data_IF_624950709616
#
_entry.id   IF_624950709616
#
_cell.length_a   1.000
_cell.length_b   1.000
_cell.length_c   1.000
_cell.angle_alpha   90.00
_cell.angle_beta   90.00
_cell.angle_gamma   90.00
#
_symmetry.space_group_name_H-M   'P 1'
#
loop_
_entity.id
_entity.type
_entity.pdbx_description
1 polymer ?
#
# COMPACT_ATOMS: atom_id res chain seq x y z
N UNK A 1 -13.06 -40.25 42.89
CA UNK A 1 -12.99 -38.74 43.15
C UNK A 1 -13.38 -38.18 42.00
N UNK A 2 -13.89 -37.39 41.43
CA UNK A 2 -14.70 -36.61 40.68
C UNK A 2 -14.26 -35.19 40.74
N UNK A 3 -13.00 -35.07 39.68
CA UNK A 3 -12.39 -33.63 39.96
C UNK A 3 -13.53 -32.60 39.43
N UNK A 4 -13.68 -31.87 40.55
CA UNK A 4 -14.85 -30.60 40.26
C UNK A 4 -13.92 -29.72 39.12
N UNK A 5 -14.50 -29.66 37.55
CA UNK A 5 -14.21 -28.48 36.92
C UNK A 5 -14.51 -27.10 37.42
N UNK A 6 -13.67 -26.60 38.19
CA UNK A 6 -14.04 -25.00 38.48
C UNK A 6 -14.43 -24.35 37.16
N UNK A 7 -15.22 -24.19 37.18
CA UNK A 7 -15.67 -23.14 35.65
C UNK A 7 -15.26 -21.52 36.33
N UNK A 8 -13.84 -20.90 35.93
CA UNK A 8 -13.59 -19.43 36.25
C UNK A 8 -14.76 -18.42 35.76
N UNK A 9 -15.78 -18.79 35.29
CA UNK A 9 -16.31 -17.61 35.15
C UNK A 9 -17.63 -17.17 36.26
N UNK A 10 -17.80 -18.80 36.70
CA UNK A 10 -18.90 -18.99 38.26
C UNK A 10 -17.80 -18.18 39.67
N UNK A 11 -16.84 -17.97 39.42
CA UNK A 11 -15.73 -17.71 40.30
C UNK A 11 -15.81 -15.91 40.69
N UNK A 12 -15.64 -15.73 39.42
CA UNK A 12 -15.75 -13.65 38.95
C UNK A 12 -17.42 -13.23 38.52
N UNK A 13 -17.06 -12.26 38.98
CA UNK A 13 -18.43 -12.09 38.78
C UNK A 13 -18.50 -11.33 37.34
N UNK A 14 -19.06 -11.44 36.21
CA UNK A 14 -18.75 -10.50 35.02
C UNK A 14 -18.99 -9.13 35.06
N UNK A 15 -18.04 -8.69 34.59
CA UNK A 15 -17.56 -7.47 34.04
C UNK A 15 -18.24 -6.36 33.59
N UNK A 16 -18.87 -5.24 33.61
CA UNK A 16 -19.91 -4.75 33.32
C UNK A 16 -19.22 -3.57 32.68
N UNK A 17 -19.48 -2.88 31.43
CA UNK A 17 -19.03 -1.75 31.03
C UNK A 17 -18.88 -0.25 31.81
N UNK A 18 -20.26 -0.71 32.06
CA UNK A 18 -20.54 0.43 33.53
C UNK A 18 -19.60 0.61 34.97
N UNK A 19 -19.45 -1.05 35.20
CA UNK A 19 -18.83 -0.66 36.14
C UNK A 19 -17.07 -0.42 36.02
N UNK A 20 -16.64 -0.67 34.71
CA UNK A 20 -14.98 -0.77 34.31
C UNK A 20 -15.30 0.75 34.15
N UNK A 21 -16.36 1.83 33.92
CA UNK A 21 -16.17 3.28 33.66
C UNK A 21 -16.27 3.69 34.65
N UNK A 22 -16.94 3.30 35.87
CA UNK A 22 -16.83 3.80 37.07
C UNK A 22 -15.63 3.65 37.85
N UNK A 23 -14.81 2.40 37.64
CA UNK A 23 -13.52 2.50 38.37
C UNK A 23 -12.51 3.16 37.62
N UNK A 24 -12.70 3.48 36.32
CA UNK A 24 -12.01 4.37 35.05
C UNK A 24 -12.06 5.88 35.93
N UNK A 25 -13.27 6.16 35.92
CA UNK A 25 -13.33 7.94 36.69
C UNK A 25 -12.66 7.96 37.87
N UNK A 26 -13.02 6.89 38.65
CA UNK A 26 -12.21 7.11 40.12
C UNK A 26 -11.06 7.19 40.02
N UNK A 27 -10.33 6.59 39.07
CA UNK A 27 -9.01 6.54 38.52
C UNK A 27 -8.43 7.82 37.91
N UNK A 28 -9.14 8.32 37.42
CA UNK A 28 -8.79 9.67 36.65
C UNK A 28 -8.92 10.92 37.42
N UNK A 29 -9.90 10.86 38.64
CA UNK A 29 -10.31 11.84 39.90
C UNK A 29 -10.65 12.89 39.02
N UNK A 30 -10.06 14.34 38.96
CA UNK A 30 -10.89 15.43 38.32
C UNK A 30 -10.37 15.88 36.44
N UNK A 31 -9.54 14.61 36.08
CA UNK A 31 -9.69 14.54 34.61
C UNK A 31 -11.32 13.80 34.26
N UNK A 32 -11.31 14.37 33.29
CA UNK A 32 -12.40 14.06 32.68
C UNK A 32 -11.88 12.94 31.53
N UNK A 33 -13.18 12.00 31.57
CA UNK A 33 -13.38 10.66 30.63
C UNK A 33 -12.70 10.79 29.67
N UNK A 34 -13.04 11.93 28.98
CA UNK A 34 -12.72 12.61 27.21
C UNK A 34 -11.30 12.69 27.03
N UNK A 35 -10.35 12.79 28.31
CA UNK A 35 -9.39 12.83 28.32
C UNK A 35 -8.30 11.52 27.61
N UNK A 36 -9.12 10.42 27.96
CA UNK A 36 -8.96 9.03 27.17
C UNK A 36 -9.33 9.02 25.28
N UNK A 37 -9.70 9.96 25.38
CA UNK A 37 -10.41 9.63 23.91
C UNK A 37 -9.13 10.27 23.06
N UNK A 38 -8.47 9.36 22.18
CA UNK A 38 -7.79 9.75 21.28
C UNK A 38 -8.15 10.49 19.89
N UNK A 39 -7.68 10.89 19.14
CA UNK A 39 -8.28 10.95 17.43
C UNK A 39 -6.77 10.53 16.46
N UNK A 40 -7.53 10.01 15.08
CA UNK A 40 -6.79 9.86 14.04
C UNK A 40 -6.59 11.18 13.60
N UNK A 41 -5.68 10.67 12.14
CA UNK A 41 -4.94 12.11 11.03
C UNK A 41 -6.64 12.42 10.41
N UNK A 42 -7.65 11.57 10.31
CA UNK A 42 -9.14 12.26 9.94
C UNK A 42 -9.91 12.19 10.68
N UNK A 43 -9.16 12.48 12.37
CA UNK A 43 -10.70 12.62 13.18
C UNK A 43 -11.23 12.16 13.41
N UNK A 44 -11.31 10.36 13.49
CA UNK A 44 -11.85 9.28 13.91
C UNK A 44 -11.40 9.21 14.89
N UNK A 45 -12.39 9.38 16.05
CA UNK A 45 -12.48 9.28 17.91
C UNK A 45 -12.10 7.88 17.90
N UNK A 46 -10.98 7.48 18.97
CA UNK A 46 -10.56 6.35 19.08
C UNK A 46 -10.80 6.17 20.64
N UNK A 47 -12.17 5.73 21.09
CA UNK A 47 -12.03 5.31 22.36
C UNK A 47 -11.01 4.09 23.18
N UNK A 48 -10.52 4.06 24.17
CA UNK A 48 -9.94 3.92 25.24
C UNK A 48 -10.61 2.28 25.39
N UNK A 49 -12.20 2.13 25.37
CA UNK A 49 -12.79 0.43 25.26
C UNK A 49 -13.59 0.36 24.03
N UNK A 50 -13.76 -0.80 23.57
CA UNK A 50 -14.44 -1.06 22.30
C UNK A 50 -15.37 -2.62 22.87
N UNK A 51 -16.45 -3.32 23.11
CA UNK A 51 -17.16 -4.25 23.01
C UNK A 51 -16.79 -4.88 21.71
N UNK A 52 -17.18 -6.20 21.88
CA UNK A 52 -17.43 -6.91 20.88
C UNK A 52 -18.27 -6.62 19.56
N UNK A 53 -18.29 -6.11 18.22
CA UNK A 53 -18.60 -5.62 17.31
C UNK A 53 -18.59 -7.19 16.43
N UNK A 54 -19.90 -7.40 16.08
CA UNK A 54 -20.39 -7.45 14.22
C UNK A 54 -20.15 -6.88 13.47
N UNK A 55 -19.50 -6.72 12.62
CA UNK A 55 -18.97 -5.84 11.07
C UNK A 55 -19.29 -6.46 10.15
N UNK A 56 -20.12 -5.77 8.61
CA UNK A 56 -19.87 -6.08 7.67
C UNK A 56 -18.36 -6.71 7.03
N UNK A 57 -18.81 -8.37 6.59
CA UNK A 57 -17.45 -9.07 6.53
C UNK A 57 -16.87 -8.24 4.69
N UNK A 58 -15.48 -7.98 5.15
CA UNK A 58 -15.15 -7.82 3.73
C UNK A 58 -14.45 -9.25 3.10
N UNK A 59 -15.13 -9.02 1.84
CA UNK A 59 -14.77 -9.94 0.95
C UNK A 59 -13.59 -10.21 0.90
N UNK A 60 -12.65 -10.92 1.13
CA UNK A 60 -11.37 -11.61 0.84
C UNK A 60 -11.29 -12.82 -0.01
N UNK A 61 -10.30 -12.87 -0.09
CA UNK A 61 -9.51 -14.39 -0.30
C UNK A 61 -10.14 -15.23 0.48
N UNK A 62 -9.61 -16.51 0.16
CA UNK A 62 -9.30 -17.73 1.22
C UNK A 62 -8.41 -17.35 1.97
N UNK A 63 -7.98 -18.05 3.37
CA UNK A 63 -7.14 -18.19 4.09
C UNK A 63 -5.83 -18.79 3.04
N UNK A 64 -4.81 -18.21 3.41
CA UNK A 64 -3.33 -18.72 2.62
C UNK A 64 -2.28 -17.44 2.55
N UNK A 65 -1.02 -17.48 2.86
CA UNK A 65 -0.09 -16.97 2.51
C UNK A 65 -0.35 -15.86 1.32
N UNK A 66 0.05 -14.66 1.65
CA UNK A 66 0.45 -13.77 0.88
C UNK A 66 1.42 -13.49 0.17
N UNK A 67 1.93 -12.85 -1.47
CA UNK A 67 2.78 -13.42 -2.18
C UNK A 67 3.93 -12.37 -1.42
N UNK A 68 5.15 -12.76 -1.17
CA UNK A 68 6.49 -11.99 -0.79
C UNK A 68 6.85 -11.68 -2.34
N UNK A 69 6.58 -10.62 -2.22
CA UNK A 69 7.39 -9.69 -3.55
C UNK A 69 8.97 -9.48 -2.87
N UNK A 70 10.05 -9.30 -3.38
CA UNK A 70 11.15 -8.97 -3.85
C UNK A 70 10.84 -7.53 -4.79
N UNK A 71 11.40 -6.90 -4.06
CA UNK A 71 11.36 -5.23 -4.38
C UNK A 71 12.66 -5.00 -5.42
N UNK A 72 12.67 -5.28 -6.59
CA UNK A 72 13.97 -4.66 -7.00
C UNK A 72 13.81 -3.40 -8.52
N UNK A 73 14.65 -2.34 -7.82
CA UNK A 73 14.66 -1.15 -8.34
C UNK A 73 16.75 -0.60 -9.00
N UNK A 74 17.07 -1.78 -9.24
CA UNK A 74 18.61 -1.51 -9.14
C UNK A 74 18.72 -0.67 -10.66
N UNK A 75 19.78 0.23 -10.85
CA UNK A 75 20.20 0.49 -11.93
C UNK A 75 20.41 -0.08 -12.87
N UNK A 76 21.66 -1.29 -12.66
CA UNK A 76 22.34 -2.17 -13.54
C UNK A 76 21.09 -3.45 -13.43
N UNK A 77 21.20 -3.94 -15.01
CA UNK A 77 20.31 -5.00 -15.44
C UNK A 77 20.47 -6.31 -14.91
N UNK A 78 22.22 -6.37 -14.84
CA UNK A 78 22.96 -7.86 -14.79
C UNK A 78 22.99 -7.56 -13.24
N UNK A 79 22.95 -6.97 -12.57
CA UNK A 79 22.61 -7.19 -11.10
C UNK A 79 21.04 -6.75 -10.60
N UNK A 80 20.54 -6.51 -11.40
CA UNK A 80 18.94 -6.57 -10.95
C UNK A 80 18.17 -8.05 -11.43
N UNK A 81 18.72 -8.91 -12.10
CA UNK A 81 18.50 -9.52 -12.50
C UNK A 81 19.42 -11.32 -11.66
N UNK A 82 20.63 -10.83 -11.17
CA UNK A 82 21.11 -11.34 -10.33
C UNK A 82 20.67 -11.13 -8.46
N UNK A 83 19.92 -10.46 -8.65
CA UNK A 83 19.28 -9.79 -7.07
C UNK A 83 17.72 -10.66 -7.27
N UNK A 84 17.03 -10.43 -8.44
CA UNK A 84 15.96 -11.68 -8.31
C UNK A 84 16.07 -13.19 -8.69
N UNK A 85 16.74 -13.75 -8.95
CA UNK A 85 17.43 -15.20 -8.67
C UNK A 85 17.93 -15.32 -7.05
N UNK A 86 18.11 -14.64 -6.61
CA UNK A 86 18.60 -14.85 -5.51
C UNK A 86 17.92 -14.73 -4.08
N UNK A 87 16.41 -13.43 -4.43
CA UNK A 87 15.24 -13.19 -3.52
C UNK A 87 14.81 -14.78 -3.94
N UNK A 88 14.18 -15.13 -5.55
CA UNK A 88 13.62 -16.09 -5.87
C UNK A 88 13.73 -17.51 -4.76
N UNK A 89 15.43 -17.71 -5.10
CA UNK A 89 16.04 -18.65 -4.51
C UNK A 89 15.80 -18.88 -2.65
N UNK A 90 15.66 -17.47 -2.25
CA UNK A 90 15.70 -16.86 -0.94
C UNK A 90 14.23 -17.34 -0.38
N UNK A 91 12.98 -17.24 -0.94
CA UNK A 91 11.88 -17.39 -0.70
C UNK A 91 10.82 -16.53 -0.94
N UNK A 92 11.50 -15.55 -1.81
CA UNK A 92 10.39 -14.73 -2.14
C UNK A 92 9.27 -15.13 -3.15
N UNK A 93 8.46 -15.44 -3.01
CA UNK A 93 7.09 -15.91 -4.03
C UNK A 93 6.82 -14.89 -5.73
N UNK A 94 7.42 -13.43 -5.03
CA UNK A 94 7.26 -13.25 -6.43
C UNK A 94 8.34 -11.77 -6.61
N UNK A 95 8.56 -10.98 -7.27
CA UNK A 95 9.03 -9.96 -7.44
C UNK A 95 8.27 -8.69 -7.80
N UNK A 96 8.73 -7.74 -7.65
CA UNK A 96 8.03 -6.01 -8.09
C UNK A 96 9.06 -4.88 -8.63
N UNK A 97 8.97 -5.01 -9.81
CA UNK A 97 9.55 -4.80 -10.76
C UNK A 97 9.46 -2.84 -10.70
N UNK A 98 10.34 -2.15 -9.99
CA UNK A 98 10.18 -0.63 -9.51
C UNK A 98 10.98 -0.13 -10.93
N UNK A 99 10.56 0.71 -12.11
CA UNK A 99 10.96 1.73 -12.41
C UNK A 99 11.39 2.94 -12.22
N UNK A 100 12.00 3.31 -13.03
CA UNK A 100 12.44 4.96 -12.78
C UNK A 100 11.30 5.80 -13.32
N UNK A 101 11.22 7.03 -12.10
CA UNK A 101 10.43 7.82 -12.20
C UNK A 101 8.62 7.21 -11.92
N UNK A 102 8.26 6.10 -11.71
CA UNK A 102 7.49 5.55 -10.85
C UNK A 102 6.88 5.62 -9.52
N UNK A 103 5.89 5.73 -9.32
CA UNK A 103 5.26 5.70 -7.58
C UNK A 103 6.40 5.28 -7.19
N UNK A 104 6.40 4.16 -6.68
CA UNK A 104 7.71 3.56 -5.70
C UNK A 104 8.93 3.94 -6.30
N UNK A 105 9.45 4.55 -6.92
CA UNK A 105 11.08 4.79 -7.53
C UNK A 105 11.28 5.41 -5.83
N UNK A 106 10.77 6.52 -5.74
CA UNK A 106 11.33 7.01 -4.82
C UNK A 106 12.74 7.75 -5.07
N UNK A 107 13.09 7.73 -6.23
CA UNK A 107 14.84 8.16 -6.89
C UNK A 107 15.39 7.07 -7.60
N UNK A 108 15.19 5.59 -7.19
CA UNK A 108 15.53 4.61 -8.14
C UNK A 108 14.59 3.73 -8.32
N UNK A 109 15.19 3.00 -9.79
CA UNK A 109 14.72 2.11 -10.40
C UNK A 109 15.35 1.45 -11.86
N UNK A 110 15.05 0.80 -12.07
CA UNK A 110 14.80 0.26 -13.58
C UNK A 110 14.74 0.88 -14.80
N UNK A 111 15.77 1.46 -15.26
CA UNK A 111 15.57 2.62 -16.71
C UNK A 111 15.77 1.64 -17.77
N UNK A 112 14.13 2.31 -18.43
CA UNK A 112 13.43 1.87 -19.60
C UNK A 112 14.04 2.80 -20.91
N UNK A 113 15.55 2.05 -21.52
CA UNK A 113 15.86 2.69 -22.67
C UNK A 113 15.79 2.04 -23.45
N UNK A 114 15.65 0.65 -23.62
CA UNK A 114 15.85 -0.16 -24.71
C UNK A 114 15.03 -1.34 -24.16
N UNK A 115 13.90 -2.15 -24.91
CA UNK A 115 13.09 -3.18 -24.62
C UNK A 115 13.84 -4.48 -24.64
N UNK A 116 14.65 -4.83 -24.99
CA UNK A 116 15.96 -5.49 -25.14
C UNK A 116 16.15 -6.12 -23.19
N UNK A 117 16.21 -4.99 -22.72
CA UNK A 117 16.56 -5.07 -21.45
C UNK A 117 15.45 -6.36 -20.26
N UNK A 118 14.30 -6.15 -20.45
CA UNK A 118 13.66 -7.36 -20.20
C UNK A 118 14.07 -8.64 -19.85
N UNK A 119 14.94 -9.24 -21.23
CA UNK A 119 15.02 -10.65 -21.11
C UNK A 119 16.15 -10.88 -20.41
N UNK A 120 17.04 -9.75 -20.37
CA UNK A 120 18.24 -10.02 -19.46
C UNK A 120 17.93 -9.80 -17.97
N UNK A 121 16.87 -8.74 -18.21
CA UNK A 121 16.16 -8.97 -16.46
C UNK A 121 15.40 -10.23 -16.26
N UNK A 122 14.37 -10.79 -16.50
CA UNK A 122 13.73 -12.21 -16.39
C UNK A 122 14.66 -13.27 -16.97
N UNK A 123 15.58 -13.27 -17.27
CA UNK A 123 16.68 -14.28 -17.82
C UNK A 123 16.66 -15.29 -16.87
N UNK A 124 16.53 -16.58 -16.88
CA UNK A 124 16.06 -17.73 -16.32
C UNK A 124 14.91 -17.67 -14.96
N UNK A 125 13.87 -16.61 -15.02
CA UNK A 125 12.94 -16.88 -14.39
C UNK A 125 11.93 -17.59 -15.07
N UNK A 126 11.32 -18.52 -14.25
CA UNK A 126 10.57 -19.56 -14.48
C UNK A 126 9.24 -18.80 -14.25
N UNK A 127 8.77 -18.39 -15.15
CA UNK A 127 6.95 -18.19 -15.37
C UNK A 127 6.13 -19.47 -15.70
N UNK A 128 6.14 -20.11 -15.54
CA UNK A 128 4.98 -21.83 -15.27
C UNK A 128 5.12 -21.83 -13.92
N UNK A 129 6.42 -21.80 -12.80
CA UNK A 129 5.85 -21.89 -11.41
C UNK A 129 4.55 -21.19 -10.65
N UNK A 130 4.08 -19.95 -11.73
CA UNK A 130 3.15 -18.95 -11.00
C UNK A 130 3.90 -17.89 -10.08
N UNK A 131 5.17 -17.76 -10.29
CA UNK A 131 5.92 -16.97 -9.62
C UNK A 131 5.46 -15.05 -10.26
N UNK A 132 4.21 -14.56 -8.82
CA UNK A 132 4.20 -13.39 -8.97
C UNK A 132 5.26 -12.12 -9.58
N UNK A 133 4.68 -11.54 -10.77
CA UNK A 133 5.52 -10.38 -11.33
C UNK A 133 4.73 -9.00 -11.54
N UNK A 134 5.28 -8.29 -10.47
CA UNK A 134 4.31 -6.74 -10.22
C UNK A 134 5.11 -5.95 -11.24
N UNK A 135 4.37 -4.93 -11.90
CA UNK A 135 4.94 -3.82 -12.24
C UNK A 135 4.71 -2.66 -12.29
N UNK A 136 5.72 -1.62 -11.39
CA UNK A 136 5.48 -0.52 -11.08
C UNK A 136 6.61 0.91 -12.06
N UNK A 137 5.33 1.04 -13.02
CA UNK A 137 5.83 1.98 -14.18
C UNK A 137 5.71 3.34 -14.25
N UNK A 138 6.32 3.73 -14.91
CA UNK A 138 6.53 5.59 -15.19
C UNK A 138 5.97 5.75 -16.10
N UNK A 139 5.71 7.21 -16.82
CA UNK A 139 4.93 7.35 -18.33
C UNK A 139 5.91 6.52 -19.18
N UNK A 140 7.01 7.15 -19.18
CA UNK A 140 8.46 6.45 -20.33
C UNK A 140 8.17 4.76 -20.05
N UNK A 141 8.04 3.99 -19.19
CA UNK A 141 8.18 2.77 -19.44
C UNK A 141 7.08 1.72 -19.20
N UNK A 142 5.49 2.87 -19.69
CA UNK A 142 4.86 2.32 -19.82
C UNK A 142 4.43 0.81 -21.34
N UNK A 143 5.59 1.04 -21.95
CA UNK A 143 5.46 0.28 -22.87
C UNK A 143 6.39 -0.87 -22.84
N UNK A 144 6.94 -1.84 -21.34
CA UNK A 144 7.44 -2.24 -20.45
C UNK A 144 6.29 -3.56 -20.33
N UNK A 145 4.90 -3.10 -20.13
CA UNK A 145 3.78 -4.07 -19.79
C UNK A 145 3.39 -4.75 -21.33
N UNK A 146 3.36 -4.37 -22.13
CA UNK A 146 3.08 -4.97 -23.50
C UNK A 146 4.60 -5.81 -23.78
N UNK A 147 5.35 -4.92 -24.08
CA UNK A 147 6.82 -5.83 -24.08
C UNK A 147 6.96 -7.01 -23.43
N UNK A 148 7.03 -7.33 -22.47
CA UNK A 148 6.72 -8.32 -21.10
C UNK A 148 6.01 -9.05 -21.74
N UNK A 149 4.52 -9.02 -21.41
CA UNK A 149 3.26 -9.85 -22.38
C UNK A 149 3.84 -10.61 -23.54
N UNK A 150 4.61 -9.85 -24.72
CA UNK A 150 5.06 -10.45 -25.75
C UNK A 150 6.12 -11.38 -25.55
N UNK A 151 6.88 -11.36 -24.98
CA UNK A 151 8.16 -11.82 -24.35
C UNK A 151 7.71 -13.26 -23.86
N UNK A 152 6.64 -13.10 -23.21
CA UNK A 152 5.70 -14.29 -22.01
C UNK A 152 5.32 -15.37 -23.49
N UNK A 153 4.78 -14.70 -24.47
CA UNK A 153 4.39 -15.43 -25.08
C UNK A 153 5.20 -16.04 -26.52
N UNK A 154 5.97 -15.40 -26.69
CA UNK A 154 7.03 -15.81 -27.57
C UNK A 154 7.91 -17.01 -27.12
N UNK A 155 7.87 -17.55 -25.76
CA UNK A 155 8.15 -18.28 -24.65
C UNK A 155 7.82 -19.68 -24.87
N UNK A 156 6.14 -19.66 -25.55
CA UNK A 156 5.06 -20.60 -25.53
C UNK A 156 4.70 -21.21 -23.81
N UNK A 157 4.59 -20.12 -22.74
CA UNK A 157 4.40 -20.60 -21.72
C UNK A 157 2.87 -20.27 -22.11
N UNK A 158 1.93 -21.78 -21.11
CA UNK A 158 0.26 -21.48 -20.87
C UNK A 158 0.19 -20.55 -20.09
N UNK A 159 -0.84 -19.46 -20.82
CA UNK A 159 -1.24 -18.38 -20.03
C UNK A 159 -1.58 -18.13 -18.33
N UNK A 160 -2.25 -19.32 -18.49
CA UNK A 160 -3.09 -19.89 -16.96
C UNK A 160 -2.39 -20.33 -15.67
N UNK A 161 -0.52 -20.15 -16.02
CA UNK A 161 0.39 -20.56 -15.42
C UNK A 161 1.17 -18.81 -15.26
N UNK A 162 0.69 -17.90 -16.01
CA UNK A 162 1.89 -17.15 -15.71
C UNK A 162 0.50 -15.94 -14.76
N UNK A 163 1.10 -15.27 -13.86
CA UNK A 163 0.97 -14.41 -12.76
C UNK A 163 1.52 -13.04 -13.03
N UNK A 164 1.07 -11.81 -13.50
CA UNK A 164 1.38 -10.35 -14.16
C UNK A 164 0.59 -9.77 -13.83
N UNK A 165 1.37 -8.57 -13.09
CA UNK A 165 -0.10 -7.67 -12.51
C UNK A 165 1.06 -6.27 -13.31
N UNK A 166 0.33 -5.94 -14.38
CA UNK A 166 1.16 -5.69 -15.70
C UNK A 166 1.01 -3.42 -14.88
N UNK A 167 0.42 -3.29 -13.96
CA UNK A 167 0.16 -2.12 -13.14
C UNK A 167 -0.03 -0.86 -14.14
N UNK A 168 -0.55 -0.66 -15.11
CA UNK A 168 -1.19 0.56 -16.03
C UNK A 168 -1.93 1.35 -14.82
N UNK A 169 -1.26 2.22 -14.57
CA UNK A 169 -1.69 3.58 -13.55
C UNK A 169 -1.29 5.12 -13.90
N UNK A 170 -2.21 5.15 -14.90
CA UNK A 170 -1.99 6.68 -15.18
C UNK A 170 -2.41 7.99 -14.08
N UNK A 171 -3.66 7.77 -13.60
CA UNK A 171 -3.43 8.64 -12.26
C UNK A 171 -3.03 9.13 -11.28
N UNK A 172 -2.25 7.73 -10.97
CA UNK A 172 -1.23 8.22 -10.06
C UNK A 172 0.06 8.80 -10.31
N UNK A 173 0.36 8.67 -11.46
CA UNK A 173 1.74 9.20 -12.38
C UNK A 173 1.03 10.43 -12.67
N UNK A 174 0.52 10.99 -12.93
CA UNK A 174 -0.73 12.47 -13.10
C UNK A 174 -0.44 13.13 -11.75
N UNK A 175 -1.27 12.56 -11.03
CA UNK A 175 -1.09 13.03 -9.16
C UNK A 175 0.55 13.48 -8.89
N UNK A 176 1.14 12.29 -8.98
CA UNK A 176 2.59 12.46 -8.90
C UNK A 176 3.86 13.75 -9.87
N UNK A 177 3.11 13.82 -10.84
CA UNK A 177 4.09 14.63 -11.49
C UNK A 177 3.10 15.95 -12.00
N UNK A 178 1.93 16.26 -11.41
CA UNK A 178 1.31 17.33 -11.10
C UNK A 178 1.03 17.69 -12.40
N UNK A 179 0.66 16.87 -12.90
CA UNK A 179 -0.37 16.51 -15.04
C UNK A 179 0.82 15.55 -15.46
N UNK A 180 1.17 16.48 -17.03
CA UNK A 180 1.90 15.54 -18.29
C UNK A 180 1.27 15.09 -19.09
N UNK A 181 -0.33 14.19 -18.77
CA UNK A 181 -1.24 13.59 -19.23
C UNK A 181 -2.45 14.59 -19.24
N UNK A 182 -2.94 14.59 -20.74
CA UNK A 182 -4.94 15.02 -20.30
C UNK A 182 -5.43 13.51 -20.08
N UNK A 183 -6.12 13.50 -19.62
CA UNK A 183 -6.79 12.10 -19.24
C UNK A 183 -7.72 12.16 -20.24
N UNK A 184 -8.36 12.72 -20.61
CA UNK A 184 -9.66 13.17 -21.41
C UNK A 184 -9.60 12.96 -22.83
N UNK A 185 -8.18 12.89 -22.86
CA UNK A 185 -7.61 12.62 -24.56
C UNK A 185 -7.22 11.71 -24.44
N UNK A 186 -5.78 10.79 -23.45
CA UNK A 186 -5.55 9.76 -23.50
C UNK A 186 -6.15 8.31 -23.13
N UNK A 187 -7.35 8.23 -21.90
CA UNK A 187 -8.34 7.46 -21.61
C UNK A 187 -8.23 6.44 -22.88
N UNK A 188 -9.02 6.91 -24.13
CA UNK A 188 -8.93 5.96 -25.47
C UNK A 188 -7.54 4.99 -25.75
N UNK A 189 -6.65 5.55 -25.48
CA UNK A 189 -5.11 5.07 -25.79
C UNK A 189 -5.00 3.87 -24.79
N UNK A 190 -5.03 4.04 -23.43
CA UNK A 190 -4.63 3.34 -22.24
C UNK A 190 -5.89 2.27 -22.52
N UNK A 191 -7.09 2.45 -22.53
CA UNK A 191 -8.07 1.46 -23.13
C UNK A 191 -7.56 0.48 -23.58
N UNK A 192 -7.16 1.00 -24.86
CA UNK A 192 -7.08 -0.04 -26.12
C UNK A 192 -5.49 -1.03 -26.05
N UNK A 193 -4.35 0.05 -25.08
CA UNK A 193 -3.32 -1.10 -24.29
C UNK A 193 -3.87 -2.22 -23.31
N UNK A 194 -4.71 -0.97 -22.79
CA UNK A 194 -4.98 -2.41 -21.21
C UNK A 194 -5.96 -3.72 -22.36
N UNK A 195 -6.66 -3.35 -22.82
CA UNK A 195 -7.42 -4.59 -23.61
C UNK A 195 -6.26 -5.41 -24.65
N UNK A 196 -5.75 -4.79 -25.10
CA UNK A 196 -3.89 -5.53 -25.91
C UNK A 196 -3.60 -6.45 -24.77
N UNK A 197 -3.19 -5.96 -23.69
CA UNK A 197 -2.26 -6.75 -22.50
C UNK A 197 -3.53 -7.81 -22.05
N UNK A 198 -4.67 -7.81 -21.75
CA UNK A 198 -5.85 -8.57 -21.44
C UNK A 198 -5.80 -9.57 -22.32
N UNK A 199 -5.56 -9.13 -23.87
CA UNK A 199 -6.04 -10.47 -24.77
C UNK A 199 -4.92 -11.95 -24.95
N UNK A 200 -3.86 -11.24 -24.09
CA UNK A 200 -3.01 -12.61 -23.93
C UNK A 200 -3.56 -13.68 -22.72
N UNK A 201 -4.47 -13.11 -21.94
CA UNK A 201 -5.03 -14.01 -21.07
C UNK A 201 -4.57 -14.50 -19.66
N UNK A 202 -3.41 -13.91 -19.19
CA UNK A 202 -2.02 -14.29 -18.68
C UNK A 202 -3.10 -13.94 -16.91
N UNK A 203 -2.57 -14.77 -16.05
CA UNK A 203 -3.31 -14.22 -14.51
C UNK A 203 -3.02 -13.05 -14.40
N UNK A 204 -3.76 -12.41 -12.66
CA UNK A 204 -2.74 -11.53 -12.61
C UNK A 204 -3.69 -10.41 -12.96
N UNK A 205 -3.47 -9.02 -12.57
CA UNK A 205 -4.14 -8.27 -13.46
C UNK A 205 -3.23 -7.17 -14.56
N UNK A 206 -4.28 -5.89 -15.10
CA UNK A 206 -3.71 -5.32 -16.12
C UNK A 206 -3.43 -4.08 -15.42
N UNK A 207 -4.26 -3.43 -15.15
CA UNK A 207 -4.45 -1.95 -14.56
C UNK A 207 -4.64 -2.03 -12.56
N UNK A 208 -3.56 -0.84 -12.52
CA UNK A 208 -3.56 -0.69 -10.73
C UNK A 208 -4.10 0.84 -10.18
N UNK A 209 -4.84 0.61 -9.64
CA UNK A 209 -4.71 1.76 -9.19
C UNK A 209 -4.67 1.95 -7.62
N UNK A 210 -3.24 2.86 -7.50
CA UNK A 210 -1.99 3.01 -6.76
C UNK A 210 -2.46 4.41 -5.68
N UNK A 211 -3.08 4.05 -4.53
CA UNK A 211 -3.08 5.23 -3.26
C UNK A 211 -1.65 5.54 -2.71
N UNK A 212 -0.49 4.72 -3.13
CA UNK A 212 0.55 4.93 -1.98
C UNK A 212 1.15 6.26 -2.75
N UNK A 213 0.99 7.04 -3.79
CA UNK A 213 1.42 8.29 -4.11
C UNK A 213 0.99 9.70 -3.07
N UNK A 214 -0.32 9.12 -2.48
CA UNK A 214 -0.94 9.86 -1.29
C UNK A 214 -0.62 9.84 -0.26
N UNK A 215 -0.01 8.67 0.34
CA UNK A 215 0.72 8.26 1.77
C UNK A 215 2.08 8.47 1.36
N UNK A 216 2.66 8.95 0.30
CA UNK A 216 3.98 9.01 0.24
C UNK A 216 3.76 10.66 0.24
N UNK A 217 2.80 11.29 -0.50
CA UNK A 217 2.70 13.00 0.19
C UNK A 217 2.17 13.42 1.26
N UNK A 218 2.46 12.75 1.95
CA UNK A 218 2.07 12.63 3.32
C UNK A 218 0.36 12.92 4.02
N UNK A 219 -0.38 12.05 3.05
CA UNK A 219 -2.15 12.18 3.41
C UNK A 219 -2.31 11.33 4.47
N UNK A 220 -3.52 11.40 4.73
CA UNK A 220 -4.15 9.93 5.98
C UNK A 220 -4.84 9.02 4.94
N UNK A 221 -5.21 8.13 5.99
CA UNK A 221 -5.33 6.75 4.76
C UNK A 221 -6.91 7.07 4.38
N UNK A 222 -7.49 7.69 5.13
CA UNK A 222 -9.13 8.02 4.28
C UNK A 222 -8.95 8.99 2.97
N UNK A 223 -8.07 9.72 2.95
CA UNK A 223 -7.70 10.34 1.76
C UNK A 223 -6.95 9.21 0.48
N UNK A 224 -5.67 8.38 1.06
CA UNK A 224 -5.46 7.48 0.04
C UNK A 224 -6.64 6.47 -0.38
N UNK A 225 -7.51 5.91 0.71
CA UNK A 225 -8.62 5.01 -0.18
C UNK A 225 -10.01 5.94 -0.79
N UNK A 226 -9.98 6.92 -0.76
CA UNK A 226 -10.67 8.49 -1.25
C UNK A 226 -10.10 8.60 -3.04
N UNK A 227 -8.93 8.57 -3.33
CA UNK A 227 -7.88 8.48 -4.27
C UNK A 227 -8.01 7.24 -4.61
N UNK A 228 -7.85 5.57 -4.40
CA UNK A 228 -7.91 4.77 -5.25
C UNK A 228 -9.47 4.53 -5.54
N UNK A 229 -10.50 5.11 -4.77
CA UNK A 229 -11.62 4.59 -5.49
C UNK A 229 -11.88 5.72 -6.59
N UNK A 230 -11.65 6.81 -6.53
CA UNK A 230 -11.44 7.46 -7.81
C UNK A 230 -10.67 7.21 -8.86
N UNK A 231 -9.44 6.81 -8.50
CA UNK A 231 -8.93 6.04 -9.62
C UNK A 231 -9.79 4.67 -10.40
N UNK A 232 -10.00 4.02 -9.28
CA UNK A 232 -10.58 2.82 -10.14
C UNK A 232 -12.08 3.26 -10.87
N UNK A 233 -12.62 3.97 -10.60
CA UNK A 233 -13.96 4.29 -11.05
C UNK A 233 -13.29 4.94 -12.37
N UNK A 234 -12.79 5.88 -12.20
CA UNK A 234 -12.14 6.66 -14.01
C UNK A 234 -11.65 5.81 -14.76
N UNK A 235 -11.19 4.25 -14.53
CA UNK A 235 -10.64 3.09 -15.23
C UNK A 235 -11.72 2.73 -15.76
N UNK A 236 -12.76 2.01 -14.58
CA UNK A 236 -13.74 1.39 -14.98
C UNK A 236 -14.85 2.40 -16.01
N UNK A 237 -14.65 3.44 -16.48
CA UNK A 237 -15.28 4.70 -16.97
C UNK A 237 -14.84 4.41 -18.25
N UNK A 238 -13.37 4.53 -18.67
CA UNK A 238 -12.40 4.22 -20.01
C UNK A 238 -12.85 3.15 -20.10
N UNK A 239 -13.03 1.90 -19.87
CA UNK A 239 -13.22 0.74 -20.38
C UNK A 239 -14.51 0.46 -20.68
N UNK A 240 -15.41 0.89 -20.24
CA UNK A 240 -16.86 0.25 -20.03
C UNK A 240 -17.45 -0.14 -21.38
N UNK A 241 -17.06 1.04 -22.53
CA UNK A 241 -18.04 0.92 -23.97
C UNK A 241 -16.93 -0.58 -24.31
N UNK A 242 -15.85 -0.72 -24.21
CA UNK A 242 -15.27 -1.35 -25.16
C UNK A 242 -15.27 -2.74 -25.04
N UNK A 243 -15.02 -3.19 -23.31
CA UNK A 243 -14.76 -4.28 -22.49
C UNK A 243 -15.57 -4.74 -21.78
N UNK A 244 -17.13 -3.87 -21.36
CA UNK A 244 -18.13 -4.27 -20.35
C UNK A 244 -17.09 -4.14 -19.19
N UNK A 245 -18.55 -3.34 -17.84
CA UNK A 245 -17.89 -3.41 -16.44
C UNK A 245 -16.93 -4.34 -15.71
N UNK A 246 -17.80 -6.08 -16.31
CA UNK A 246 -17.53 -7.05 -15.70
C UNK A 246 -15.97 -7.32 -16.60
N UNK A 247 -15.73 -7.06 -17.17
CA UNK A 247 -14.45 -7.39 -18.10
C UNK A 247 -13.64 -6.66 -17.60
N UNK A 248 -14.01 -5.22 -17.18
CA UNK A 248 -12.80 -3.90 -16.93
C UNK A 248 -12.88 -3.99 -15.37
N UNK A 249 -13.58 -4.48 -14.43
CA UNK A 249 -13.44 -5.10 -13.53
C UNK A 249 -12.62 -6.28 -12.87
N UNK A 250 -12.64 -7.39 -13.28
CA UNK A 250 -11.80 -7.98 -13.71
C UNK A 250 -10.14 -8.15 -13.86
N UNK A 251 -10.23 -6.83 -14.68
CA UNK A 251 -8.94 -6.37 -15.22
C UNK A 251 -7.92 -5.98 -14.03
N UNK A 252 -8.41 -5.69 -13.09
CA UNK A 252 -7.97 -4.46 -11.71
C UNK A 252 -7.66 -4.91 -10.73
N UNK A 253 -6.56 -4.10 -9.82
CA UNK A 253 -5.95 -4.18 -8.89
C UNK A 253 -5.52 -2.96 -7.95
N UNK A 254 -5.37 -3.39 -6.77
CA UNK A 254 -5.16 -2.25 -6.12
C UNK A 254 -3.90 -1.64 -5.26
N UNK A 255 -3.46 -0.73 -4.90
CA UNK A 255 -1.99 -0.28 -4.18
C UNK A 255 -1.98 0.02 -2.89
N UNK A 256 -1.87 -0.01 -2.27
CA UNK A 256 -2.14 0.79 -0.46
C UNK A 256 -0.70 0.68 0.17
N UNK A 257 -0.20 2.17 0.55
CA UNK A 257 1.17 1.51 1.77
C UNK A 257 0.71 1.61 3.19
N UNK A 258 1.75 0.48 3.68
CA UNK A 258 1.53 -0.12 4.79
C UNK A 258 2.44 0.80 5.39
N UNK A 259 1.76 1.22 6.79
CA UNK A 259 2.35 2.30 7.74
C UNK A 259 3.03 1.62 8.86
N UNK A 260 3.84 2.23 9.80
CA UNK A 260 3.77 1.33 11.17
C UNK A 260 2.68 1.62 12.22
N UNK A 261 1.73 2.36 11.48
CA UNK A 261 0.24 2.47 12.66
C UNK A 261 -0.62 0.76 12.22
N UNK A 262 -0.20 -0.05 13.48
CA UNK A 262 -0.87 -1.42 13.24
C UNK A 262 -2.54 -1.46 13.10
N UNK A 263 -2.83 -0.57 13.67
CA UNK A 263 -4.09 -0.37 13.69
C UNK A 263 -5.19 0.53 12.74
N UNK A 264 -4.75 1.41 11.85
CA UNK A 264 -5.14 2.08 11.15
C UNK A 264 -5.02 1.14 9.80
N UNK A 265 -3.64 0.89 9.69
CA UNK A 265 -3.32 -0.22 8.76
C UNK A 265 -4.30 -0.86 8.34
N UNK A 266 -4.24 -1.67 9.76
CA UNK A 266 -5.51 -3.46 9.20
C UNK A 266 -6.84 -2.65 9.01
N UNK A 267 -7.24 -1.77 9.85
CA UNK A 267 -8.60 -1.07 9.20
C UNK A 267 -8.90 -0.74 7.88
N UNK A 268 -7.49 0.21 7.52
CA UNK A 268 -7.42 0.75 6.26
C UNK A 268 -7.84 -1.04 5.05
N UNK A 269 -6.96 -1.41 4.79
CA UNK A 269 -7.27 -2.93 3.80
C UNK A 269 -8.62 -3.34 3.93
N UNK A 270 -9.14 -3.55 4.91
CA UNK A 270 -10.49 -3.94 5.07
C UNK A 270 -11.48 -3.32 4.54
N UNK A 271 -11.20 -1.26 5.00
CA UNK A 271 -12.02 -0.69 4.40
C UNK A 271 -12.04 -0.69 3.17
N UNK A 272 -11.07 -0.82 1.96
CA UNK A 272 -10.83 -0.83 1.03
C UNK A 272 -11.71 -1.43 -0.06
N UNK A 273 -12.20 -3.07 0.97
CA UNK A 273 -12.65 -4.12 0.46
C UNK A 273 -14.53 -3.58 0.24
N UNK A 274 -14.56 -3.70 1.45
CA UNK A 274 -15.99 -2.81 1.92
C UNK A 274 -16.15 -1.51 0.59
N UNK A 275 -15.55 -0.79 0.72
CA UNK A 275 -15.57 0.50 -0.25
C UNK A 275 -16.05 -0.15 -1.63
N UNK A 276 -15.17 -0.74 -2.12
CA UNK A 276 -14.60 -1.31 -3.61
C UNK A 276 -16.01 -2.27 -3.76
N UNK A 277 -16.74 -2.60 -3.14
CA UNK A 277 -17.26 -3.83 -3.21
C UNK A 277 -18.75 -3.15 -3.47
N UNK A 278 -19.31 -1.57 -2.30
CA UNK A 278 -20.19 -0.69 -2.53
C UNK A 278 -20.17 -0.20 -3.95
N UNK A 279 -18.93 0.08 -4.40
CA UNK A 279 -18.70 0.61 -6.11
C UNK A 279 -19.38 -0.63 -6.97
N UNK A 280 -18.87 -1.87 -6.71
CA UNK A 280 -19.21 -2.83 -7.80
C UNK A 280 -21.03 -2.82 -7.68
N UNK A 281 -21.07 -2.76 -6.33
CA UNK A 281 -22.68 -2.91 -6.15
C UNK A 281 -23.49 -1.54 -6.57
N UNK A 282 -22.94 -0.56 -6.91
CA UNK A 282 -23.37 0.78 -7.14
C UNK A 282 -23.11 0.77 -8.92
N UNK A 283 -22.54 -0.02 -9.00
CA UNK A 283 -22.84 -0.34 -10.73
C UNK A 283 -23.26 -1.82 -11.17
N UNK A 284 -24.21 -2.23 -10.41
CA UNK A 284 -24.67 -3.33 -10.95
C UNK A 284 -24.38 -4.68 -11.26
N UNK A 285 -22.95 -4.77 -10.45
CA UNK A 285 -21.99 -5.42 -10.14
C UNK A 285 -21.98 -6.89 -9.35
N UNK A 286 -22.06 -8.10 -8.99
CA UNK A 286 -22.33 -8.55 -7.49
C UNK A 286 -20.72 -8.51 -7.52
N UNK A 287 -20.66 -7.98 -6.21
CA UNK A 287 -19.19 -7.43 -5.18
C UNK A 287 -18.06 -9.26 -5.62
N UNK A 288 -17.44 -9.36 -5.73
CA UNK A 288 -15.48 -9.75 -5.48
C UNK A 288 -14.69 -9.37 -4.61
N UNK A 289 -14.35 -10.72 -4.05
CA UNK A 289 -12.61 -10.35 -3.65
C UNK A 289 -11.71 -9.61 -4.50
N UNK A 290 -11.56 -8.51 -4.23
CA UNK A 290 -10.46 -7.66 -5.06
C UNK A 290 -9.03 -7.96 -4.31
N UNK A 291 -7.88 -7.69 -5.76
CA UNK A 291 -6.48 -8.02 -5.20
C UNK A 291 -5.83 -6.81 -4.80
N UNK A 292 -5.15 -7.20 -3.49
CA UNK A 292 -4.20 -5.44 -3.00
C UNK A 292 -2.83 -6.11 -2.69
N UNK A 293 -1.92 -5.40 -3.45
CA UNK A 293 -0.65 -4.77 -3.53
C UNK A 293 -0.34 -4.11 -2.24
N UNK A 294 0.46 -4.46 -0.89
CA UNK A 294 1.12 -3.82 0.27
C UNK A 294 2.06 -3.03 0.07
N UNK A 295 2.77 -2.05 -0.72
CA UNK A 295 4.35 -1.60 -0.49
C UNK A 295 4.25 -1.00 1.14
N UNK A 296 5.49 -0.98 1.57
CA UNK A 296 6.00 0.05 2.95
C UNK A 296 5.91 1.34 2.54
N UNK A 297 5.53 2.43 3.77
CA UNK A 297 4.91 3.94 3.28
C UNK A 297 6.31 4.75 3.23
N UNK A 298 6.58 5.19 1.98
CA UNK A 298 7.82 5.65 2.09
C UNK A 298 8.30 7.38 3.26
N UNK A 299 6.71 7.96 3.75
CA UNK A 299 7.01 8.84 4.41
C UNK A 299 6.98 8.20 5.81
N UNK A 300 7.17 7.47 6.28
CA UNK A 300 7.39 6.48 7.61
C UNK A 300 9.48 6.30 7.55
N UNK A 301 9.91 6.33 6.78
CA UNK A 301 11.17 6.13 6.33
C UNK A 301 12.13 7.51 7.02
N UNK A 302 13.45 6.71 7.94
CA UNK A 302 14.37 7.90 8.09
C UNK A 302 15.68 7.18 7.51
N UNK A 303 16.95 8.47 7.32
CA UNK A 303 18.39 7.95 7.37
C UNK A 303 19.05 7.77 8.54
N UNK A 304 18.29 8.61 9.60
CA UNK A 304 18.91 8.73 10.80
C UNK A 304 18.29 7.22 11.51
N UNK A 305 19.34 6.76 12.06
CA UNK A 305 19.07 5.35 12.38
C UNK A 305 18.38 4.61 11.51
N UNK A 306 18.93 3.75 10.93
CA UNK A 306 18.21 3.38 9.53
C UNK A 306 17.61 2.01 10.40
N UNK A 307 18.06 1.49 11.30
CA UNK A 307 18.05 0.01 11.83
C UNK A 307 16.41 -0.04 12.65
N UNK A 308 16.10 1.37 12.60
CA UNK A 308 14.57 1.24 13.03
C UNK A 308 13.55 1.02 12.34
N UNK A 309 14.23 1.61 11.18
CA UNK A 309 13.57 1.24 9.89
C UNK A 309 12.54 -0.33 9.63
N UNK A 310 13.47 -0.97 10.36
CA UNK A 310 13.37 -2.55 10.51
C UNK A 310 12.51 -2.93 11.25
N UNK A 311 12.22 -2.09 12.18
CA UNK A 311 10.79 -1.93 13.03
C UNK A 311 9.48 -2.00 12.42
N UNK A 312 9.57 -0.39 11.35
CA UNK A 312 8.80 0.22 10.89
C UNK A 312 7.73 -1.04 9.62
N UNK A 313 8.93 -1.21 9.14
CA UNK A 313 8.38 -2.38 8.29
C UNK A 313 8.08 -3.53 8.45
N UNK A 314 8.63 -4.09 9.53
CA UNK A 314 7.86 -5.31 10.66
C UNK A 314 6.47 -4.94 10.93
N UNK A 315 6.32 -3.99 11.38
CA UNK A 315 5.12 -3.29 11.68
C UNK A 315 4.00 -3.06 10.74
N UNK A 316 4.41 -3.23 9.49
CA UNK A 316 3.71 -2.63 8.64
C UNK A 316 3.26 -3.72 7.48
N UNK A 317 3.97 -4.66 7.61
CA UNK A 317 4.13 -5.82 7.36
C UNK A 317 2.89 -7.04 7.80
N UNK A 318 3.08 -6.67 9.12
CA UNK A 318 1.87 -7.61 10.21
C UNK A 318 0.90 -6.77 9.65
N UNK A 319 0.82 -5.38 9.18
CA UNK A 319 -0.78 -4.77 9.54
C UNK A 319 -1.20 -4.90 8.33
N UNK A 320 -0.44 -5.54 7.46
CA UNK A 320 -0.98 -5.53 5.85
C UNK A 320 -1.62 -6.59 5.84
N UNK A 321 -0.52 -7.40 6.08
CA UNK A 321 -0.76 -9.19 6.10
C UNK A 321 -2.52 -9.38 7.07
N UNK A 322 -2.24 -9.21 8.33
CA UNK A 322 -3.99 -9.03 9.05
C UNK A 322 -4.58 -8.30 8.26
N UNK A 323 -4.55 -7.28 7.58
CA UNK A 323 -5.66 -6.63 7.07
C UNK A 323 -5.87 -7.35 5.93
N UNK A 324 -5.03 -7.72 5.25
CA UNK A 324 -5.87 -8.46 4.32
C UNK A 324 -5.24 -8.67 3.11
N UNK A 325 -3.82 -7.64 2.83
CA UNK A 325 -3.11 -7.50 1.59
C UNK A 325 -2.96 -9.23 1.18
N UNK A 326 -2.93 -8.85 -0.43
CA UNK A 326 -2.78 -10.52 -1.07
C UNK A 326 -1.83 -10.43 -1.81
N UNK A 327 -0.73 -9.56 -1.74
CA UNK A 327 0.88 -9.33 -1.55
C UNK A 327 1.23 -8.50 -1.25
N UNK A 328 2.53 -8.25 -0.54
CA UNK A 328 3.09 -7.39 0.08
C UNK A 328 4.34 -7.07 -0.57
N UNK A 329 5.21 -5.72 -0.96
CA UNK A 329 6.44 -5.43 -1.08
C UNK A 329 7.08 -4.52 0.09
N UNK A 330 7.91 -4.95 1.06
CA UNK A 330 8.64 -4.15 1.86
C UNK A 330 9.81 -3.34 1.76
N UNK A 331 9.87 -2.27 1.32
CA UNK A 331 11.28 -1.27 1.73
C UNK A 331 12.70 -1.66 2.35
N UNK A 332 13.67 -2.17 2.09
CA UNK A 332 14.80 -2.47 2.92
C UNK A 332 14.48 -1.29 3.60
N UNK A 333 15.49 -1.68 4.77
CA UNK A 333 15.76 -0.53 5.81
C UNK A 333 16.41 0.63 5.04
N UNK A 334 17.36 0.61 4.40
CA UNK A 334 18.27 1.49 4.22
C UNK A 334 17.82 1.98 2.74
N UNK A 335 16.49 2.14 2.45
CA UNK A 335 16.41 2.37 1.12
C UNK A 335 16.18 3.93 0.84
N UNK A 336 16.45 5.10 2.22
CA UNK A 336 16.06 6.39 2.38
C UNK A 336 17.79 6.62 2.30
N UNK A 337 18.57 5.87 2.44
CA UNK A 337 20.22 6.20 2.29
C UNK A 337 20.54 6.47 1.37
N UNK A 338 20.09 5.02 0.53
CA UNK A 338 20.31 4.71 -1.02
C UNK A 338 19.93 3.57 -1.30
N UNK A 339 20.75 3.19 -2.58
CA UNK A 339 20.81 1.75 -3.27
C UNK A 339 20.51 0.74 -2.18
N UNK A 340 19.78 -0.40 -1.90
CA UNK A 340 19.97 -0.92 -0.82
C UNK A 340 21.22 -2.36 -0.96
N UNK A 341 22.00 -2.70 0.24
CA UNK A 341 22.39 -3.61 -0.29
C UNK A 341 21.48 -5.42 -0.21
N UNK A 342 22.23 -6.19 -0.57
CA UNK A 342 22.37 -7.93 -0.58
C UNK A 342 21.49 -8.08 0.85
N UNK A 343 21.96 -7.43 1.79
CA UNK A 343 21.72 -7.82 3.79
C UNK A 343 20.56 -6.97 3.71
N UNK A 344 20.17 -6.00 3.59
CA UNK A 344 19.28 -5.25 3.44
C UNK A 344 18.02 -5.89 2.93
N UNK A 345 18.13 -6.04 1.52
CA UNK A 345 16.95 -6.48 0.89
C UNK A 345 16.57 -7.78 1.51
N UNK A 346 17.31 -9.04 2.00
CA UNK A 346 17.74 -10.00 2.66
C UNK A 346 16.93 -10.04 3.77
N UNK A 347 16.97 -9.24 4.16
CA UNK A 347 15.80 -8.53 5.85
C UNK A 347 14.67 -8.53 5.49
N UNK A 348 14.51 -7.51 4.59
CA UNK A 348 13.09 -6.91 4.30
C UNK A 348 12.14 -8.30 3.72
N UNK A 349 12.88 -9.37 2.34
CA UNK A 349 12.23 -10.75 2.90
C UNK A 349 11.95 -11.35 3.63
N UNK A 350 13.21 -11.96 4.88
CA UNK A 350 12.85 -12.75 5.66
C UNK A 350 11.91 -12.14 6.77
N UNK A 351 11.88 -11.00 6.93
CA UNK A 351 10.65 -10.32 8.01
C UNK A 351 9.00 -10.80 7.37
N UNK A 352 8.99 -11.07 6.23
CA UNK A 352 7.49 -11.63 5.87
C UNK A 352 7.96 -13.00 6.00
N UNK A 353 8.66 -14.07 5.54
CA UNK A 353 8.79 -15.15 5.76
C UNK A 353 8.36 -15.49 7.41
N UNK A 354 8.88 -14.80 8.17
CA UNK A 354 8.89 -15.00 9.76
C UNK A 354 7.54 -14.81 10.10
N UNK A 355 6.79 -13.63 9.57
CA UNK A 355 5.73 -13.51 9.68
C UNK A 355 4.56 -14.36 9.22
N UNK A 356 4.99 -15.16 8.15
CA UNK A 356 4.17 -16.25 7.71
C UNK A 356 4.64 -18.08 8.47
N UNK A 357 5.67 -18.10 8.03
CA UNK A 357 5.98 -20.10 8.10
C UNK A 357 6.35 -20.02 9.71
N UNK A 358 6.83 -18.65 10.72
CA UNK A 358 6.83 -18.86 11.91
C UNK A 358 5.82 -17.86 12.55
N UNK A 359 5.27 -16.89 12.53
CA UNK A 359 4.14 -16.06 13.30
C UNK A 359 2.50 -17.38 12.72
N UNK A 360 2.76 -17.39 11.55
CA UNK A 360 1.73 -18.19 11.00
C UNK A 360 0.43 -17.50 10.40
N UNK A 361 0.63 -16.36 10.52
CA UNK A 361 -0.32 -15.50 10.36
C UNK A 361 -1.16 -15.37 8.81
N UNK A 362 -0.75 -16.30 7.83
CA UNK A 362 -1.41 -16.74 6.54
C UNK A 362 -2.66 -17.31 6.97
N UNK A 363 -2.85 -18.75 8.09
CA UNK A 363 -3.72 -19.43 8.03
C UNK A 363 -5.17 -18.74 8.49
N UNK A 364 -5.24 -18.01 9.09
CA UNK A 364 -6.50 -17.36 9.18
C UNK A 364 -6.93 -16.34 8.36
N UNK A 365 -8.15 -16.29 7.97
CA UNK A 365 -9.04 -14.88 6.88
C UNK A 365 -9.35 -14.03 8.07
N UNK A 366 -9.02 -12.70 7.66
CA UNK A 366 -9.60 -11.92 8.56
C UNK A 366 -9.78 -12.04 10.19
N UNK A 367 -8.22 -12.17 11.09
CA UNK A 367 -8.60 -12.79 12.14
C UNK A 367 -8.81 -11.03 13.42
N UNK A 368 -8.80 -10.01 12.72
CA UNK A 368 -9.37 -8.71 12.82
C UNK A 368 -11.03 -8.58 13.13
N UNK A 369 -11.38 -9.73 12.48
CA UNK A 369 -12.89 -10.07 12.99
C UNK A 369 -13.73 -9.76 13.94
N UNK A 370 -14.77 -9.06 14.03
CA UNK A 370 -15.17 -9.08 15.96
C UNK A 370 -14.77 -8.37 16.79
N UNK A 371 -13.08 -7.89 16.81
CA UNK A 371 -12.42 -7.19 17.87
C UNK A 371 -13.35 -5.47 17.31
N UNK A 372 -14.10 -5.30 18.20
CA UNK A 372 -14.66 -3.64 18.11
C UNK A 372 -14.22 -2.98 18.27
N UNK A 373 -12.74 -2.46 18.05
CA UNK A 373 -11.67 -1.47 17.83
C UNK A 373 -11.84 -1.10 16.82
N UNK A 374 -11.32 -2.55 15.69
CA UNK A 374 -10.84 -2.79 14.25
C UNK A 374 -12.28 -2.85 13.60
N UNK A 375 -13.77 -3.17 13.86
CA UNK A 375 -14.39 -2.89 13.32
C UNK A 375 -14.63 -1.57 13.55
N UNK A 376 -14.72 -0.97 14.11
CA UNK A 376 -15.23 0.62 14.45
C UNK A 376 -14.27 1.46 13.65
N UNK A 377 -12.91 1.16 13.58
CA UNK A 377 -11.97 2.03 12.83
C UNK A 377 -12.41 1.55 11.16
N UNK A 378 -12.79 0.87 10.70
CA UNK A 378 -13.08 -0.13 9.67
C UNK A 378 -14.43 0.87 8.97
N UNK A 379 -15.40 1.05 9.93
CA UNK A 379 -16.37 1.86 9.86
C UNK A 379 -16.82 2.82 9.23
N UNK A 380 -16.06 3.93 10.10
CA UNK A 380 -15.11 5.06 10.40
C UNK A 380 -14.83 5.59 8.97
N UNK A 381 -13.53 4.65 9.05
CA UNK A 381 -12.60 4.77 7.79
C UNK A 381 -13.37 4.88 6.28
N UNK A 382 -13.89 3.66 6.38
CA UNK A 382 -15.30 3.74 5.36
C UNK A 382 -15.99 5.06 5.09
N UNK A 383 -16.94 6.13 5.88
CA UNK A 383 -17.52 7.06 5.86
C UNK A 383 -16.92 8.14 5.73
N UNK A 384 -15.93 8.35 6.24
CA UNK A 384 -14.47 9.29 5.98
C UNK A 384 -14.15 8.69 4.44
N UNK A 385 -13.51 7.78 3.93
CA UNK A 385 -12.97 7.54 2.71
C UNK A 385 -14.50 7.87 1.87
N UNK A 386 -15.35 7.59 1.72
CA UNK A 386 -16.38 7.69 1.29
C UNK A 386 -17.16 9.13 0.72
N UNK A 387 -17.06 9.90 1.99
CA UNK A 387 -17.21 11.23 1.90
C UNK A 387 -16.41 11.75 0.84
N UNK A 388 -15.05 11.76 1.23
CA UNK A 388 -14.36 12.63 -0.02
C UNK A 388 -14.10 11.97 -1.40
N UNK A 389 -14.06 10.32 -1.48
CA UNK A 389 -14.53 9.78 -2.51
C UNK A 389 -15.91 11.16 -3.38
N UNK A 390 -17.36 11.28 -2.32
CA UNK A 390 -18.21 11.40 -3.21
C UNK A 390 -17.87 13.20 -3.72
N UNK A 391 -17.13 13.74 -2.51
CA UNK A 391 -16.09 15.28 -3.36
C UNK A 391 -15.10 15.46 -4.46
N UNK A 392 -15.01 14.39 -4.32
CA UNK A 392 -13.90 14.01 -5.70
C UNK A 392 -15.36 13.78 -6.81
N UNK A 393 -16.18 12.60 -6.99
CA UNK A 393 -16.84 12.88 -7.93
C UNK A 393 -18.10 14.13 -8.15
N UNK A 394 -18.39 14.67 -7.43
CA UNK A 394 -19.10 15.70 -7.58
C UNK A 394 -17.98 16.99 -8.01
N UNK A 395 -16.23 17.41 -7.96
CA UNK A 395 -15.81 17.74 -8.96
C UNK A 395 -15.60 17.34 -10.47
N UNK A 396 -16.21 16.22 -10.78
CA UNK A 396 -16.27 15.73 -12.29
C UNK A 396 -14.77 14.44 -12.17
N UNK A 397 -14.95 14.01 -11.34
CA UNK A 397 -13.70 12.68 -10.84
C UNK A 397 -12.65 13.41 -10.58
N UNK A 398 -11.68 12.12 -10.37
CA UNK A 398 -10.14 12.25 -9.85
C UNK A 398 -9.10 13.09 -11.11
N UNK A 399 -9.25 13.04 -11.25
CA UNK A 399 -8.47 14.03 -12.83
C UNK A 399 -8.81 15.80 -12.71
N UNK A 400 -10.21 15.70 -12.62
CA UNK A 400 -10.73 17.14 -12.36
C UNK A 400 -10.33 17.58 -10.88
N UNK A 401 -10.67 16.73 -9.42
CA UNK A 401 -10.16 16.92 -8.61
C UNK A 401 -8.57 17.59 -8.47
N UNK A 402 -7.53 16.52 -9.31
CA UNK A 402 -6.46 17.10 -9.45
C UNK A 402 -6.17 18.44 -10.14
N UNK A 403 -6.89 18.44 -11.45
CA UNK A 403 -6.13 19.56 -11.98
C UNK A 403 -6.82 20.60 -11.43
N UNK A 404 -7.80 21.26 -10.86
CA UNK A 404 -8.44 22.11 -9.66
C UNK A 404 -7.36 22.18 -8.56
N UNK A 405 -7.23 21.41 -8.25
CA UNK A 405 -5.89 21.07 -7.04
C UNK A 405 -6.46 21.32 -5.74
N UNK A 406 -7.99 20.72 -5.63
CA UNK A 406 -8.84 20.45 -4.94
C UNK A 406 -7.99 19.05 -3.92
N UNK A 407 -8.09 18.02 -4.12
CA UNK A 407 -6.78 17.08 -3.72
C UNK A 407 -5.91 17.42 -2.76
N UNK A 408 -5.39 18.04 -3.75
CA UNK A 408 -3.70 18.51 -3.50
C UNK A 408 -3.50 19.27 -1.84
N UNK A 409 -4.83 20.29 -1.61
CA UNK A 409 -4.70 21.00 -1.01
C UNK A 409 -5.24 20.31 0.24
N UNK A 410 -6.28 19.21 0.29
CA UNK A 410 -6.23 18.26 1.40
C UNK A 410 -4.99 17.59 1.99
N UNK A 411 -4.56 17.08 1.15
CA UNK A 411 -3.21 16.03 1.53
C UNK A 411 -2.54 17.39 2.04
N UNK A 412 -1.74 18.40 1.38
CA UNK A 412 -1.03 19.40 1.96
C UNK A 412 -1.65 19.34 3.23
N UNK A 413 -3.03 20.02 3.85
CA UNK A 413 -3.32 20.71 5.28
C UNK A 413 -2.83 18.91 6.33
N UNK A 414 -3.41 17.90 5.52
CA UNK A 414 -3.08 16.42 6.79
C UNK A 414 -1.51 16.21 6.58
N UNK A 415 -0.65 16.54 6.10
CA UNK A 415 0.69 17.03 5.93
C UNK A 415 1.06 17.79 6.96
N UNK A 416 0.95 18.94 6.57
CA UNK A 416 1.14 20.46 7.28
C UNK A 416 0.62 20.05 9.28
N UNK A 417 -0.43 19.70 9.26
CA UNK A 417 -0.80 18.84 10.78
C UNK A 417 -0.17 18.00 11.28
N UNK A 418 0.55 17.28 10.47
CA UNK A 418 1.24 15.97 11.11
C UNK A 418 2.44 16.58 11.20
N UNK A 419 3.38 17.03 10.47
CA UNK A 419 4.79 18.35 10.81
C UNK A 419 4.59 19.20 11.63
N UNK A 420 2.92 19.50 12.20
CA UNK A 420 3.06 20.68 13.59
C UNK A 420 2.89 19.88 14.53
N UNK A 421 2.23 18.76 14.93
CA UNK A 421 2.29 17.65 15.60
C UNK A 421 3.78 17.00 15.91
N UNK A 422 4.67 16.90 15.12
CA UNK A 422 6.16 15.94 15.27
C UNK A 422 6.75 17.18 15.54
N UNK A 423 6.63 18.80 15.27
CA UNK A 423 7.70 19.86 15.74
C UNK A 423 7.05 20.01 17.06
N UNK A 424 5.52 20.08 17.48
CA UNK A 424 5.24 20.17 19.25
C UNK A 424 5.60 19.20 20.29
N UNK A 425 6.22 18.30 19.73
CA UNK A 425 6.51 17.01 20.20
C UNK A 425 5.00 16.20 20.73
N UNK A 426 4.22 16.40 20.46
CA UNK A 426 3.16 15.50 20.40
C UNK A 426 3.39 14.04 20.06
N UNK A 427 3.87 13.86 18.73
CA UNK A 427 4.21 12.27 18.06
C UNK A 427 5.36 12.19 18.06
N UNK A 428 5.52 11.04 18.24
CA UNK A 428 7.51 10.70 18.30
C UNK A 428 8.04 9.92 16.80
N UNK A 429 8.81 10.17 16.59
CA UNK A 429 9.36 9.63 15.42
C UNK A 429 10.92 8.69 16.30
N UNK A 430 10.67 7.57 16.66
CA UNK A 430 11.77 6.80 17.72
C UNK A 430 13.07 6.80 16.11
N UNK A 431 14.29 7.00 17.11
CA UNK A 431 15.82 7.14 16.13
C UNK A 431 16.16 8.28 15.87
N UNK A 432 15.11 9.05 15.67
CA UNK A 432 14.93 10.60 14.63
C UNK A 432 14.54 11.89 15.82
N UNK A 433 13.32 11.87 16.44
CA UNK A 433 12.88 12.72 16.95
C UNK A 433 13.34 12.49 18.90
N UNK A 434 13.02 11.57 19.04
CA UNK A 434 13.06 10.30 20.41
C UNK A 434 13.63 9.27 20.61
N UNK A 435 14.41 8.84 21.39
CA UNK A 435 15.46 7.97 21.71
C UNK A 435 16.70 7.77 20.38
N UNK A 436 16.94 9.04 20.19
CA UNK A 436 18.15 9.19 19.12
C UNK A 436 19.30 8.10 19.96
N UNK A 437 20.10 7.41 18.71
CA UNK A 437 21.51 6.70 19.24
C UNK A 437 22.56 8.20 18.76
N UNK A 438 23.66 8.24 19.76
CA UNK A 438 24.73 8.85 20.34
C UNK A 438 25.42 9.05 19.13
N UNK A 439 25.91 7.74 18.50
CA UNK A 439 26.62 8.25 17.10
C UNK A 439 26.19 7.17 16.16
N UNK A 440 25.77 7.75 15.30
CA UNK A 440 25.32 7.37 13.55
C UNK A 440 26.19 6.42 13.25
N UNK A 441 26.36 5.46 12.55
CA UNK A 441 27.23 4.43 12.27
C UNK A 441 26.83 5.04 10.58
N UNK A 442 27.75 4.93 9.56
CA UNK A 442 27.43 5.16 8.26
C UNK A 442 27.21 3.89 7.92
N UNK A 443 25.92 3.85 6.75
CA UNK A 443 25.24 2.56 6.46
C UNK A 443 25.58 2.42 4.77
N UNK A 444 26.18 1.65 4.87
CA UNK A 444 26.33 0.42 3.47
C UNK A 444 25.54 0.48 2.42
N UNK A 445 25.64 0.92 1.46
CA UNK A 445 24.88 1.22 0.37
C UNK A 445 25.36 1.25 -0.68
N UNK A 446 24.94 0.72 -1.90
CA UNK A 446 25.61 0.01 -3.47
C UNK A 446 25.50 1.73 -4.22
N UNK A 447 24.76 2.11 -3.63
CA UNK A 447 24.71 3.62 -4.52
C UNK A 447 23.80 4.66 -3.48
N UNK A 448 24.41 5.60 -3.69
CA UNK A 448 23.96 7.15 -2.69
C UNK A 448 22.47 7.68 -3.77
N UNK A 449 21.07 7.93 -3.11
CA UNK A 449 20.79 8.53 -3.44
C UNK A 449 20.70 9.47 -4.95
N UNK A 450 20.45 9.92 -6.10
CA UNK A 450 20.49 10.93 -6.57
C UNK A 450 19.60 12.00 -5.91
N UNK A 451 20.12 13.65 -6.48
CA UNK A 451 19.69 14.64 -5.72
C UNK A 451 18.36 14.66 -6.42
N UNK A 452 17.07 14.62 -5.78
CA UNK A 452 15.92 14.87 -6.39
C UNK A 452 16.09 16.02 -7.12
N UNK A 453 15.62 15.92 -8.31
CA UNK A 453 14.98 17.00 -9.32
C UNK A 453 14.22 17.47 -9.54
N UNK A 454 14.13 18.84 -9.56
CA UNK A 454 12.82 19.63 -9.11
C UNK A 454 12.10 19.38 -10.60
N UNK A 455 11.10 18.92 -10.29
CA UNK A 455 10.38 18.29 -11.36
C UNK A 455 9.93 19.92 -12.18
N UNK A 456 10.01 20.46 -13.35
CA UNK A 456 9.80 21.41 -14.35
C UNK A 456 8.60 21.37 -15.26
N UNK A 457 7.90 22.34 -15.14
CA UNK A 457 6.50 22.09 -16.39
C UNK A 457 5.37 21.34 -15.54
N UNK A 458 5.12 21.42 -14.19
CA UNK A 458 3.67 20.79 -13.95
C UNK A 458 2.59 21.94 -13.99
N UNK A 459 1.38 20.97 -14.73
CA UNK A 459 0.46 21.69 -15.02
C UNK A 459 -0.54 22.33 -13.97
N UNK A 460 -0.16 21.56 -12.88
CA UNK A 460 -0.51 21.50 -11.58
C UNK A 460 -0.08 21.38 -10.29
N UNK A 461 0.06 21.33 -9.24
CA UNK A 461 0.54 20.99 -8.10
C UNK A 461 0.67 19.46 -7.40
N UNK A 462 1.77 18.47 -7.96
CA UNK A 462 2.59 17.98 -7.77
C UNK A 462 2.11 16.95 -6.01
N UNK A 463 1.73 15.85 -6.00
CA UNK A 463 1.80 14.91 -4.74
C UNK A 463 3.66 14.28 -4.63
N UNK A 464 4.51 14.95 -4.32
CA UNK A 464 5.80 15.11 -4.09
C UNK A 464 6.08 13.89 -3.19
N UNK A 465 6.35 12.77 -3.21
CA UNK A 465 6.81 12.42 -1.80
C UNK A 465 7.82 12.88 -1.07
N UNK A 466 7.58 12.29 0.10
CA UNK A 466 8.03 12.81 1.52
C UNK A 466 8.17 12.11 2.40
N UNK A 467 9.68 12.38 3.27
CA UNK A 467 9.72 11.49 4.42
C UNK A 467 9.83 12.90 5.77
N UNK A 468 8.43 12.09 6.91
CA UNK A 468 8.83 12.76 7.71
C UNK A 468 9.88 13.06 8.57
N UNK A 469 10.52 12.03 8.89
CA UNK A 469 12.03 12.24 9.27
C UNK A 469 12.90 13.57 9.05
N UNK A 470 12.71 13.82 7.76
CA UNK A 470 13.30 14.70 6.80
C UNK A 470 13.66 16.28 7.37
N UNK A 471 12.57 16.57 8.01
CA UNK A 471 13.12 17.97 8.83
C UNK A 471 13.90 17.58 9.91
N UNK A 472 14.12 16.75 10.70
CA UNK A 472 14.51 16.21 11.85
C UNK A 472 16.07 15.55 11.75
N UNK A 473 16.23 15.66 10.44
CA UNK A 473 17.68 14.81 9.90
C UNK A 473 18.82 16.34 9.38
N UNK A 474 20.34 15.82 9.54
CA UNK A 474 20.96 16.44 9.38
C UNK A 474 21.40 17.30 8.06
#
# INVERSE_FOLDING_TARGET
>A
MTQKHINFADVFPSATEAGWRKSVESVLKDKPFQSLISASADHIAIQPLYSAAAGPRALRRKSGDWSVLARIDHTDIGAANAQILADLEGGATGIHLVFENSVAAHTLGISWRDPAILRTLLAKVQFQTGVRISLDLSAESRGAALKLAQNIADEGVAPNLVNVDFGLDPMSLIALNGGGENWSETSPQFAALAERIASFKFGGSVISADGSVVQAAGGTEAQELAFVLGCGVAYLRALETSVGLEHARDMMSYRMAADADVFLGIAKFRALRLLWARIEAACGLEPKPIDILATSGWAMMSTRDPWVNVLRAGSAAFAAGIGGADAISLLPFTQANGLPDAAARRLARNTQNILLHESHLGQVADPAAGAGGFESLTEELCKKAWSLFQDIESAGGIYAALKSGMFQAQVASAREAKRAILKAGKAKLIGVTHFKTAEELPMAVGMALPATSKRVGADFVPLLPIRFAEEFEP
#
